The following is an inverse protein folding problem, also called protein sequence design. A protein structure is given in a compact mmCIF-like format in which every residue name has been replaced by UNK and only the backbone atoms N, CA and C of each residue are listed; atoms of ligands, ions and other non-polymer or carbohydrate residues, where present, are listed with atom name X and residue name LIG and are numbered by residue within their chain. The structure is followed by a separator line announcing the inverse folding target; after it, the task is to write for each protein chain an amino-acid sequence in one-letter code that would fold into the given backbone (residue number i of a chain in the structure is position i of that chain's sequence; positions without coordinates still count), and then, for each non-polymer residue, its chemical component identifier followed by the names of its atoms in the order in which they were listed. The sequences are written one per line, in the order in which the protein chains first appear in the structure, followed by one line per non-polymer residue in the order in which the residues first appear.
data_IF_160531676200
#
_entry.id   IF_160531676200
#
_cell.length_a   1.000
_cell.length_b   1.000
_cell.length_c   1.000
_cell.angle_alpha   90.00
_cell.angle_beta   90.00
_cell.angle_gamma   90.00
#
_symmetry.space_group_name_H-M   'P 1'
#
loop_
_entity.id
_entity.type
_entity.pdbx_description
1 polymer ?
#
# COMPACT_ATOMS: atom_id res chain seq x y z
N UNK A 1 31.99 23.28 -74.59
CA UNK A 1 31.88 21.80 -74.60
C UNK A 1 30.47 21.72 -73.34
N UNK A 2 29.49 21.65 -73.78
CA UNK A 2 28.97 21.25 -75.10
C UNK A 2 27.80 22.54 -74.92
N UNK A 3 26.76 22.38 -76.34
CA UNK A 3 25.99 23.17 -76.57
C UNK A 3 24.72 22.97 -76.77
N UNK A 4 23.82 23.98 -76.55
CA UNK A 4 22.36 24.14 -77.45
C UNK A 4 21.24 25.15 -76.52
N UNK A 5 20.87 26.03 -77.80
CA UNK A 5 20.09 27.06 -77.94
C UNK A 5 18.39 26.83 -78.13
N UNK A 6 17.21 27.36 -77.44
CA UNK A 6 16.72 27.63 -78.12
C UNK A 6 14.80 28.31 -77.24
N UNK A 7 14.66 29.70 -77.20
CA UNK A 7 13.18 30.11 -77.77
C UNK A 7 11.94 29.81 -76.48
N UNK A 8 11.93 30.46 -76.26
CA UNK A 8 10.71 31.73 -75.93
C UNK A 8 8.71 30.87 -75.64
N UNK A 9 8.06 31.25 -75.13
CA UNK A 9 6.81 31.96 -75.71
C UNK A 9 5.90 32.40 -73.90
N UNK A 10 5.62 33.71 -73.74
CA UNK A 10 4.42 33.96 -72.73
C UNK A 10 3.50 34.08 -73.20
N UNK A 11 1.76 34.80 -72.48
CA UNK A 11 1.29 35.64 -72.21
C UNK A 11 0.59 35.45 -71.11
N UNK A 12 0.64 37.02 -70.75
CA UNK A 12 -0.52 37.75 -70.48
C UNK A 12 -1.90 37.36 -69.99
N UNK A 13 -2.05 38.43 -68.84
CA UNK A 13 -2.43 39.81 -68.94
C UNK A 13 -3.79 39.82 -67.53
N UNK A 14 -3.38 40.66 -66.58
CA UNK A 14 -4.71 41.74 -66.03
C UNK A 14 -6.29 41.19 -65.76
N UNK A 15 -6.74 41.57 -64.75
CA UNK A 15 -6.60 42.95 -63.94
C UNK A 15 -7.42 42.41 -62.79
N UNK A 16 -7.39 43.51 -61.55
CA UNK A 16 -7.95 45.06 -61.31
C UNK A 16 -7.74 44.93 -59.81
N UNK A 17 -7.69 46.21 -59.41
CA UNK A 17 -7.61 46.83 -57.79
C UNK A 17 -9.60 47.46 -58.09
N UNK A 18 -10.00 47.00 -57.22
CA UNK A 18 -11.35 48.12 -57.10
C UNK A 18 -11.45 48.36 -55.38
N UNK A 19 -11.12 49.61 -55.20
CA UNK A 19 -11.30 50.36 -53.60
C UNK A 19 -12.91 49.96 -53.41
N UNK A 20 -12.89 49.83 -51.82
CA UNK A 20 -13.87 50.41 -51.08
C UNK A 20 -13.67 50.61 -49.45
N UNK A 21 -13.11 52.13 -49.14
CA UNK A 21 -12.35 52.01 -47.53
C UNK A 21 -13.94 52.08 -46.77
N UNK A 22 -14.09 52.13 -45.77
CA UNK A 22 -14.74 52.42 -43.99
C UNK A 22 -16.61 51.44 -43.92
N UNK A 23 -16.05 51.17 -43.00
CA UNK A 23 -16.43 50.97 -41.62
C UNK A 23 -16.64 50.45 -40.19
N UNK A 24 -16.02 51.01 -39.29
CA UNK A 24 -16.57 50.82 -38.41
C UNK A 24 -16.90 49.37 -37.41
N UNK A 25 -16.26 49.35 -36.01
CA UNK A 25 -16.86 48.50 -35.12
C UNK A 25 -18.02 47.88 -35.19
N UNK A 26 -17.60 46.40 -34.89
CA UNK A 26 -18.58 45.27 -34.16
C UNK A 26 -18.14 44.70 -33.48
N UNK A 27 -17.62 44.20 -32.03
CA UNK A 27 -18.10 42.93 -31.49
C UNK A 27 -16.93 42.21 -31.34
N UNK A 28 -15.86 42.10 -30.59
CA UNK A 28 -15.15 41.26 -30.04
C UNK A 28 -15.77 39.45 -30.35
N UNK A 29 -15.79 38.74 -31.28
CA UNK A 29 -16.45 37.50 -31.33
C UNK A 29 -15.58 36.49 -30.50
N UNK A 30 -15.29 36.28 -29.19
CA UNK A 30 -14.87 35.02 -28.85
C UNK A 30 -15.31 34.16 -29.95
N UNK A 31 -14.07 33.46 -30.21
CA UNK A 31 -14.61 32.01 -31.02
C UNK A 31 -15.83 30.66 -29.60
N UNK A 32 -16.63 29.94 -30.04
CA UNK A 32 -17.22 29.39 -29.92
C UNK A 32 -16.57 28.12 -28.95
N UNK A 33 -14.74 27.96 -29.58
CA UNK A 33 -13.89 27.18 -28.69
C UNK A 33 -13.64 27.69 -27.73
N UNK A 34 -13.51 28.81 -27.63
CA UNK A 34 -12.68 29.45 -26.34
C UNK A 34 -13.63 29.23 -25.19
N UNK A 35 -14.88 29.39 -25.11
CA UNK A 35 -15.69 28.86 -24.14
C UNK A 35 -15.87 27.47 -23.82
N UNK A 36 -15.85 26.08 -24.77
CA UNK A 36 -15.53 25.17 -24.36
C UNK A 36 -13.90 24.92 -23.69
N UNK A 37 -13.02 24.82 -23.95
CA UNK A 37 -11.67 25.14 -23.02
C UNK A 37 -11.84 25.54 -21.98
N UNK A 38 -12.71 26.69 -21.52
CA UNK A 38 -12.52 26.98 -20.40
C UNK A 38 -13.37 26.06 -19.58
N UNK A 39 -14.72 25.92 -19.91
CA UNK A 39 -15.69 24.71 -19.13
C UNK A 39 -15.20 23.17 -18.72
N UNK A 40 -14.08 23.17 -19.49
CA UNK A 40 -13.32 21.69 -19.54
C UNK A 40 -12.91 21.77 -18.48
N UNK A 41 -12.06 22.84 -18.14
CA UNK A 41 -11.10 22.76 -17.30
C UNK A 41 -11.89 23.22 -15.72
N UNK A 42 -13.20 23.68 -15.26
CA UNK A 42 -13.63 24.06 -14.55
C UNK A 42 -14.50 22.67 -14.02
N UNK A 43 -14.53 21.58 -14.56
CA UNK A 43 -14.81 20.48 -13.85
C UNK A 43 -13.96 19.15 -13.47
N UNK A 44 -12.56 19.65 -13.94
CA UNK A 44 -11.54 18.95 -13.26
C UNK A 44 -11.76 19.53 -12.24
N UNK A 45 -12.22 18.86 -11.39
CA UNK A 45 -12.29 19.05 -9.94
C UNK A 45 -10.56 17.61 -9.81
N UNK A 46 -9.88 18.22 -10.05
CA UNK A 46 -8.68 17.31 -9.72
C UNK A 46 -8.60 16.76 -8.21
N UNK A 47 -9.43 15.65 -7.76
CA UNK A 47 -9.22 15.05 -7.43
C UNK A 47 -8.07 14.65 -6.45
N UNK A 48 -7.21 15.99 -5.86
CA UNK A 48 -5.98 15.42 -5.06
C UNK A 48 -6.01 14.25 -4.52
N UNK A 49 -5.55 13.17 -5.09
CA UNK A 49 -5.16 11.83 -4.65
C UNK A 49 -4.20 12.69 -3.75
N UNK A 50 -4.46 12.25 -2.24
CA UNK A 50 -3.64 12.35 -1.65
C UNK A 50 -2.53 11.75 -1.43
N UNK A 51 -1.31 11.63 -1.77
CA UNK A 51 -0.22 10.67 -1.83
C UNK A 51 -0.41 9.90 -0.32
N UNK A 52 -0.10 8.54 -0.94
CA UNK A 52 -0.22 7.38 0.74
C UNK A 52 1.04 7.58 1.45
N UNK A 53 1.01 8.54 2.77
CA UNK A 53 2.18 8.46 3.41
C UNK A 53 2.45 7.11 4.30
N UNK A 54 3.64 6.62 4.30
CA UNK A 54 4.21 5.79 5.23
C UNK A 54 5.60 6.25 6.38
N UNK A 55 5.25 6.10 7.53
CA UNK A 55 6.63 6.00 8.31
C UNK A 55 7.73 5.95 8.00
N UNK A 56 8.78 5.75 8.28
CA UNK A 56 10.08 5.15 7.63
C UNK A 56 10.33 4.40 6.47
N UNK A 57 10.67 3.40 6.24
CA UNK A 57 11.00 2.51 4.84
C UNK A 57 9.34 2.30 3.79
N UNK A 58 9.08 2.71 3.14
CA UNK A 58 7.85 2.20 2.05
C UNK A 58 7.76 1.01 1.98
N UNK A 59 6.97 -0.02 2.15
CA UNK A 59 7.64 -1.63 2.40
C UNK A 59 6.80 -2.03 0.87
N UNK A 60 7.32 -2.98 0.18
CA UNK A 60 6.29 -3.82 -0.71
C UNK A 60 5.91 -5.49 -0.50
N UNK A 61 5.30 -5.91 -1.19
CA UNK A 61 5.42 -7.20 -1.01
C UNK A 61 6.07 -7.69 -1.30
N UNK A 62 6.45 -9.42 -0.30
CA UNK A 62 7.98 -9.70 -0.37
C UNK A 62 9.28 -9.23 0.60
N UNK A 63 8.87 -8.15 1.51
CA UNK A 63 9.88 -7.45 1.96
C UNK A 63 9.98 -7.89 3.39
N UNK A 64 8.08 -8.86 3.58
CA UNK A 64 7.86 -9.25 4.95
C UNK A 64 7.44 -10.63 4.84
N UNK A 65 8.07 -11.74 5.89
CA UNK A 65 7.84 -12.88 5.55
C UNK A 65 6.84 -13.67 6.65
N UNK A 66 6.09 -13.96 7.05
CA UNK A 66 5.11 -14.80 8.69
C UNK A 66 6.14 -15.85 8.52
N UNK A 67 6.55 -16.41 10.07
CA UNK A 67 7.25 -18.03 10.27
C UNK A 67 5.98 -18.27 11.22
N UNK A 68 5.85 -17.86 12.24
CA UNK A 68 4.53 -18.51 13.09
C UNK A 68 3.96 -17.47 13.65
N UNK A 69 2.72 -17.94 14.00
CA UNK A 69 1.36 -17.81 14.90
C UNK A 69 0.49 -18.64 15.12
N UNK A 70 0.44 -18.43 16.75
CA UNK A 70 -0.39 -19.43 17.43
C UNK A 70 -1.64 -18.54 18.55
N UNK A 71 -2.70 -19.31 18.57
CA UNK A 71 -3.76 -19.17 19.63
C UNK A 71 -3.14 -19.32 20.97
N UNK A 72 -3.40 -18.10 21.80
CA UNK A 72 -3.04 -18.58 23.43
C UNK A 72 -4.52 -18.61 24.51
N UNK A 73 -4.21 -19.35 25.14
CA UNK A 73 -5.86 -19.79 26.07
C UNK A 73 -5.16 -18.67 27.25
N UNK A 74 -5.69 -17.52 27.68
CA UNK A 74 -6.41 -16.85 27.96
C UNK A 74 -7.20 -17.08 29.42
N UNK A 75 -6.61 -18.09 29.87
CA UNK A 75 -7.07 -19.34 31.49
C UNK A 75 -6.47 -18.84 32.52
N UNK A 76 -6.88 -17.91 33.35
CA UNK A 76 -6.60 -17.05 34.39
C UNK A 76 -5.59 -15.99 34.11
N UNK A 77 -5.89 -14.85 34.88
CA UNK A 77 -5.33 -13.40 34.50
C UNK A 77 -4.25 -13.05 34.60
N UNK A 78 -3.15 -13.58 34.46
CA UNK A 78 -1.69 -13.71 34.07
C UNK A 78 -1.19 -14.05 33.29
N UNK A 79 -1.80 -15.01 32.08
CA UNK A 79 -0.84 -15.82 31.02
C UNK A 79 -1.39 -15.21 29.37
N UNK A 80 -0.95 -14.52 28.76
CA UNK A 80 -1.01 -14.13 27.26
C UNK A 80 -0.50 -14.88 26.66
N UNK A 81 -0.70 -15.94 25.92
CA UNK A 81 0.11 -17.08 25.73
C UNK A 81 0.15 -17.03 24.09
N UNK A 82 -0.79 -15.91 22.93
CA UNK A 82 -0.19 -15.51 21.77
C UNK A 82 1.16 -14.76 21.58
N UNK A 83 1.75 -15.88 20.58
CA UNK A 83 2.56 -15.16 19.94
C UNK A 83 2.77 -15.14 18.61
N UNK A 84 3.26 -14.21 17.70
CA UNK A 84 3.88 -14.58 16.39
C UNK A 84 5.01 -13.90 16.12
N UNK A 85 5.27 -14.16 14.93
CA UNK A 85 7.02 -13.77 14.43
C UNK A 85 6.91 -13.87 12.81
N UNK A 86 7.91 -13.01 12.46
CA UNK A 86 8.09 -12.33 11.31
C UNK A 86 9.59 -12.63 10.92
N UNK A 87 10.10 -12.42 9.06
CA UNK A 87 11.32 -12.03 9.17
C UNK A 87 10.99 -10.83 8.34
N UNK A 88 11.68 -10.40 8.29
CA UNK A 88 12.64 -8.44 7.49
C UNK A 88 13.21 -9.19 6.24
N UNK A 89 12.43 -8.69 5.19
CA UNK A 89 13.27 -9.46 4.20
C UNK A 89 13.34 -8.21 3.00
N UNK A 90 14.66 -7.16 3.82
CA UNK A 90 14.73 -6.00 3.60
C UNK A 90 15.42 -4.87 4.41
N UNK A 91 16.39 -4.41 4.43
CA UNK A 91 16.79 -3.36 5.34
C UNK A 91 15.60 -1.99 5.55
N UNK A 92 15.20 -1.96 6.82
CA UNK A 92 14.23 -1.01 7.21
C UNK A 92 14.72 0.26 7.99
N UNK A 93 13.91 1.65 8.21
CA UNK A 93 14.38 2.59 8.65
C UNK A 93 13.85 2.38 10.41
N UNK A 94 14.30 3.02 11.16
CA UNK A 94 13.47 2.95 12.25
C UNK A 94 12.00 3.88 12.18
N UNK A 95 10.89 3.52 12.89
CA UNK A 95 9.31 3.84 12.39
C UNK A 95 8.66 3.10 11.40
N UNK A 96 9.34 2.37 10.77
CA UNK A 96 8.71 1.52 10.04
C UNK A 96 7.66 0.63 10.42
N UNK A 97 6.80 0.86 10.13
CA UNK A 97 5.16 -0.19 10.21
C UNK A 97 4.75 -0.89 9.75
N UNK A 98 4.38 -2.27 10.79
CA UNK A 98 3.94 -3.45 10.07
C UNK A 98 2.41 -3.69 10.85
N UNK A 99 1.30 -3.61 10.46
CA UNK A 99 0.05 -4.17 10.79
C UNK A 99 -0.19 -5.63 10.72
N UNK A 100 -0.35 -6.40 11.80
CA UNK A 100 -1.04 -7.74 11.55
C UNK A 100 -2.34 -7.98 12.11
N UNK A 101 -3.42 -8.67 11.50
CA UNK A 101 -4.60 -8.97 11.83
C UNK A 101 -5.14 -10.22 10.81
N UNK A 102 -5.76 -11.46 12.03
CA UNK A 102 -6.80 -12.37 11.40
C UNK A 102 -8.06 -12.02 11.52
N UNK A 103 -8.49 -10.99 11.50
CA UNK A 103 -10.06 -10.90 11.81
C UNK A 103 -10.27 -9.96 10.36
N UNK A 104 -9.57 -8.79 9.72
CA UNK A 104 -9.81 -8.38 9.00
C UNK A 104 -10.30 -9.15 7.32
N UNK A 105 -11.00 -7.98 6.56
CA UNK A 105 -11.59 -8.74 5.49
C UNK A 105 -11.94 -7.09 4.74
N UNK A 106 -10.26 -7.34 4.14
CA UNK A 106 -10.32 -5.48 3.07
C UNK A 106 -11.39 -5.92 1.93
N UNK A 107 -12.42 -4.51 1.49
CA UNK A 107 -13.03 -4.39 0.77
C UNK A 107 -12.36 -3.21 0.20
N UNK A 108 -12.46 -3.92 -1.46
CA UNK A 108 -11.89 -2.76 -2.51
C UNK A 108 -13.66 -2.08 -2.25
N UNK A 109 -12.88 -0.70 -2.55
CA UNK A 109 -13.89 0.27 -2.71
C UNK A 109 -13.75 0.81 -4.58
N UNK A 110 -14.73 1.33 -4.89
CA UNK A 110 -14.96 2.24 -5.94
C UNK A 110 -13.39 3.28 -6.15
N UNK A 111 -12.54 3.05 -6.73
CA UNK A 111 -10.98 4.17 -7.06
C UNK A 111 -10.14 3.44 -6.56
N UNK A 112 -10.09 1.89 -6.30
CA UNK A 112 -8.82 1.33 -5.16
C UNK A 112 -8.13 1.53 -4.51
N UNK A 113 -9.22 2.34 -3.37
CA UNK A 113 -9.05 2.37 -2.30
C UNK A 113 -9.31 1.13 -1.27
N UNK A 114 -8.93 1.00 -0.35
CA UNK A 114 -9.38 -0.31 0.37
C UNK A 114 -9.75 0.24 1.92
N UNK A 115 -10.56 -0.57 2.58
CA UNK A 115 -11.52 -0.38 3.96
C UNK A 115 -11.97 -1.72 4.40
N UNK A 116 -11.90 -1.60 6.25
CA UNK A 116 -12.82 -2.55 6.26
C UNK A 116 -13.30 -2.06 7.66
N UNK A 117 -14.47 -2.99 7.87
CA UNK A 117 -15.37 -2.44 9.13
C UNK A 117 -14.80 -2.34 10.19
N UNK A 118 -14.77 -1.23 10.93
CA UNK A 118 -14.15 -1.18 11.63
C UNK A 118 -14.22 -1.75 13.68
N UNK A 119 -15.63 -2.32 13.81
CA UNK A 119 -16.28 -2.62 14.62
C UNK A 119 -15.95 -4.22 15.09
N UNK A 120 -15.23 -4.96 13.67
CA UNK A 120 -15.03 -6.19 13.58
C UNK A 120 -13.19 -6.17 13.46
N UNK A 121 -12.93 -5.13 13.51
CA UNK A 121 -10.99 -5.04 13.19
C UNK A 121 -10.02 -5.15 14.36
N UNK A 122 -9.22 -6.42 14.59
CA UNK A 122 -8.51 -6.87 15.82
C UNK A 122 -7.48 -7.32 14.94
N UNK A 123 -6.10 -6.68 15.76
CA UNK A 123 -4.79 -6.42 15.24
C UNK A 123 -4.12 -5.83 15.67
N UNK A 124 -3.01 -5.92 15.77
CA UNK A 124 -1.30 -4.96 15.97
C UNK A 124 -0.93 -4.17 15.34
N UNK A 125 -0.21 -3.69 15.30
CA UNK A 125 1.13 -2.68 14.81
C UNK A 125 2.32 -2.69 15.59
N UNK A 126 3.41 -3.15 15.07
CA UNK A 126 4.40 -3.25 15.06
C UNK A 126 5.33 -2.55 14.46
N UNK A 127 6.36 -1.45 15.34
CA UNK A 127 7.21 -0.44 14.52
C UNK A 127 8.37 -0.88 15.09
N UNK A 128 9.25 -0.27 14.16
CA UNK A 128 10.80 -0.63 13.89
C UNK A 128 11.66 0.26 15.12
N UNK A 129 12.52 -0.32 15.85
CA UNK A 129 12.99 0.51 16.95
C UNK A 129 14.05 1.52 16.12
N UNK A 130 14.83 1.94 16.69
CA UNK A 130 15.69 2.91 16.60
C UNK A 130 16.99 2.40 15.71
N UNK A 131 17.67 3.50 15.18
CA UNK A 131 18.48 1.92 14.16
C UNK A 131 18.47 1.41 12.78
N UNK A 132 16.91 1.35 13.23
CA UNK A 132 16.25 0.80 12.04
C UNK A 132 16.45 -1.19 12.23
N UNK A 133 15.88 -1.93 11.41
CA UNK A 133 16.62 -3.77 11.18
C UNK A 133 17.15 -3.87 10.07
N UNK A 134 18.00 -4.83 9.73
CA UNK A 134 18.70 -5.64 8.81
C UNK A 134 17.70 -6.34 8.00
N UNK A 135 17.87 -6.82 6.96
CA UNK A 135 17.51 -8.24 6.47
C UNK A 135 17.66 -9.09 7.08
N UNK A 136 16.90 -10.16 6.66
CA UNK A 136 17.55 -11.69 7.66
C UNK A 136 16.99 -11.76 8.96
N UNK A 137 16.41 -10.64 9.41
CA UNK A 137 16.25 -10.15 10.96
C UNK A 137 14.63 -11.20 11.48
N UNK A 138 14.45 -12.47 12.12
CA UNK A 138 13.02 -12.64 12.67
C UNK A 138 13.22 -11.70 14.24
N UNK A 139 11.75 -11.30 13.72
CA UNK A 139 11.62 -10.61 14.99
C UNK A 139 9.76 -11.20 15.72
N UNK A 140 9.87 -11.28 16.95
CA UNK A 140 8.91 -12.36 18.09
C UNK A 140 8.19 -11.24 18.20
N UNK A 141 6.95 -11.17 18.46
CA UNK A 141 5.81 -10.41 19.41
C UNK A 141 5.38 -11.18 20.68
N UNK A 142 5.66 -11.15 21.63
CA UNK A 142 5.39 -11.79 22.91
C UNK A 142 3.66 -11.42 23.25
N UNK A 143 2.97 -12.36 24.07
CA UNK A 143 2.14 -12.03 24.75
C UNK A 143 1.10 -11.15 23.93
N UNK A 144 0.80 -11.28 22.86
CA UNK A 144 0.21 -10.30 22.50
C UNK A 144 -1.52 -10.63 22.59
N UNK A 145 -1.65 -11.51 22.94
CA UNK A 145 -3.31 -11.79 23.50
C UNK A 145 -3.83 -10.88 24.20
N UNK A 146 -5.02 -10.45 24.45
CA UNK A 146 -5.40 -9.26 24.91
C UNK A 146 -4.63 -8.17 26.14
N UNK A 147 -3.49 -8.23 25.12
CA UNK A 147 -2.15 -6.78 25.07
C UNK A 147 -2.41 -5.87 24.90
N UNK A 148 -2.86 -4.42 25.36
CA UNK A 148 -2.45 -3.19 24.80
C UNK A 148 -1.21 -2.94 24.35
N UNK A 149 -0.04 -3.10 24.57
CA UNK A 149 1.11 -2.89 24.21
C UNK A 149 2.42 -4.05 24.88
N UNK A 150 3.24 -4.70 23.82
CA UNK A 150 4.40 -4.66 24.69
C UNK A 150 5.56 -5.23 23.45
N UNK A 151 6.72 -5.02 24.06
CA UNK A 151 8.52 -4.90 23.51
C UNK A 151 7.99 -6.36 22.23
N UNK A 152 9.00 -6.41 21.10
CA UNK A 152 9.13 -7.37 20.37
C UNK A 152 10.72 -7.93 20.34
N UNK A 153 10.99 -8.67 20.40
CA UNK A 153 12.20 -9.30 20.22
C UNK A 153 12.67 -10.10 18.79
N UNK A 154 14.22 -10.54 18.89
CA UNK A 154 14.97 -11.34 18.34
C UNK A 154 16.18 -11.73 18.99
N UNK A 155 16.25 -12.86 17.87
CA UNK A 155 17.75 -13.80 18.79
C UNK A 155 18.66 -12.93 17.52
N UNK A 156 19.93 -12.80 18.58
CA UNK A 156 21.03 -12.71 18.44
C UNK A 156 22.25 -13.63 19.04
N UNK A 157 23.83 -13.76 18.29
CA UNK A 157 24.73 -14.49 18.69
C UNK A 157 24.59 -14.44 20.33
N UNK A 158 24.50 -12.96 20.09
CA UNK A 158 25.00 -12.93 22.56
C UNK A 158 23.62 -13.05 22.94
N UNK A 159 22.66 -13.34 22.68
CA UNK A 159 21.44 -13.42 23.47
C UNK A 159 20.16 -14.35 22.74
N UNK A 160 20.28 -15.08 23.14
CA UNK A 160 19.05 -15.85 22.79
C UNK A 160 18.19 -16.21 22.69
N UNK A 161 16.30 -16.16 22.05
CA UNK A 161 15.06 -15.82 22.26
C UNK A 161 14.87 -17.80 22.62
N UNK A 162 14.02 -17.96 23.87
CA UNK A 162 13.87 -19.47 23.94
C UNK A 162 12.83 -19.60 25.06
N UNK A 163 11.61 -20.42 24.89
CA UNK A 163 10.71 -20.39 25.76
C UNK A 163 11.18 -20.92 27.14
N UNK A 164 10.22 -20.34 28.01
CA UNK A 164 10.14 -20.55 29.33
C UNK A 164 10.51 -22.25 29.60
N UNK A 165 10.57 -22.19 30.99
CA UNK A 165 10.94 -23.61 31.57
C UNK A 165 9.45 -24.31 31.47
N UNK A 166 8.32 -23.70 31.56
CA UNK A 166 6.78 -24.16 31.56
C UNK A 166 5.80 -23.78 30.37
N UNK A 167 6.99 -23.37 29.17
CA UNK A 167 7.04 -23.15 27.69
C UNK A 167 5.56 -22.21 27.25
N UNK A 168 5.44 -21.60 28.36
CA UNK A 168 4.19 -20.38 28.30
C UNK A 168 4.58 -19.18 27.57
N UNK A 169 5.73 -18.64 28.24
CA UNK A 169 6.59 -17.64 27.62
C UNK A 169 7.64 -17.73 26.59
N UNK A 170 8.02 -16.26 25.53
CA UNK A 170 9.02 -16.70 24.88
C UNK A 170 9.74 -15.15 26.05
N UNK A 171 11.40 -15.44 26.10
CA UNK A 171 12.32 -15.14 27.09
C UNK A 171 13.37 -14.89 26.59
N UNK A 172 14.42 -14.02 26.43
CA UNK A 172 15.71 -13.61 26.46
C UNK A 172 15.79 -13.02 25.08
N UNK A 173 16.74 -13.22 23.85
CA UNK A 173 16.87 -12.17 23.16
C UNK A 173 16.73 -10.61 22.84
N UNK A 174 17.05 -10.02 22.27
CA UNK A 174 17.76 -8.44 22.05
C UNK A 174 15.82 -7.63 22.01
N UNK A 175 15.53 -6.54 22.53
CA UNK A 175 14.77 -5.73 22.16
C UNK A 175 14.70 -5.28 20.66
N UNK A 176 14.17 -5.90 19.84
CA UNK A 176 13.59 -5.39 18.52
C UNK A 176 12.09 -4.44 17.95
N UNK A 177 12.16 -3.35 18.55
CA UNK A 177 11.25 -2.30 18.50
C UNK A 177 9.77 -2.66 19.34
N UNK A 178 8.81 -2.43 18.93
CA UNK A 178 7.48 -2.68 19.88
C UNK A 178 6.35 -3.19 19.20
N UNK A 179 5.05 -3.37 19.76
CA UNK A 179 4.14 -3.72 19.09
C UNK A 179 2.66 -2.77 20.28
N UNK A 180 1.55 -2.63 19.67
CA UNK A 180 0.41 -2.10 19.96
C UNK A 180 -0.82 -2.89 19.30
N UNK A 181 -1.94 -2.22 20.02
CA UNK A 181 -3.25 -2.89 19.58
C UNK A 181 -4.19 -2.28 18.90
N UNK A 182 -4.75 -2.24 17.56
CA UNK A 182 -5.55 -1.19 17.03
C UNK A 182 -6.71 -1.03 17.62
N UNK A 183 -6.78 -1.19 19.14
CA UNK A 183 -8.25 -0.23 19.78
C UNK A 183 -8.86 -1.62 20.59
N UNK A 184 -10.01 -2.57 20.05
CA UNK A 184 -10.23 -3.68 20.64
C UNK A 184 -9.38 -4.96 20.43
N UNK A 185 -8.96 -5.55 21.98
CA UNK A 185 -7.70 -6.20 21.99
C UNK A 185 -7.76 -7.24 21.73
N UNK A 186 -6.30 -7.35 20.95
CA UNK A 186 -5.78 -9.01 19.78
C UNK A 186 -6.58 -9.94 20.37
N UNK A 187 -6.98 -10.86 19.67
CA UNK A 187 -8.07 -12.11 20.25
C UNK A 187 -7.04 -12.64 20.10
N UNK A 188 -6.39 -13.42 18.76
CA UNK A 188 -5.69 -14.26 18.58
C UNK A 188 -4.64 -14.38 17.55
N UNK A 189 -3.49 -14.87 17.23
CA UNK A 189 -2.72 -15.22 15.75
C UNK A 189 -3.12 -16.03 15.28
N UNK A 190 -4.65 -16.48 14.99
CA UNK A 190 -4.79 -17.74 14.39
C UNK A 190 -6.17 -17.48 14.10
N UNK A 191 -6.24 -18.12 12.31
CA UNK A 191 -7.27 -17.40 11.69
C UNK A 191 -7.50 -18.93 10.64
N UNK A 192 -8.48 -18.37 9.72
CA UNK A 192 -8.86 -18.96 8.38
C UNK A 192 -7.65 -18.33 7.53
N UNK A 193 -7.41 -17.40 7.64
CA UNK A 193 -6.56 -15.78 7.63
C UNK A 193 -5.75 -15.23 8.41
N UNK A 194 -4.54 -14.66 7.82
CA UNK A 194 -3.85 -14.09 8.72
C UNK A 194 -3.49 -12.32 7.63
N UNK A 195 -3.34 -11.06 7.81
CA UNK A 195 -2.67 -10.26 6.88
C UNK A 195 -1.68 -9.97 7.36
N UNK A 196 -0.43 -9.50 6.41
CA UNK A 196 0.45 -8.72 6.87
C UNK A 196 -0.05 -7.28 6.18
N UNK A 197 0.05 -6.27 6.69
CA UNK A 197 0.35 -4.67 5.71
C UNK A 197 0.69 -3.38 6.77
N UNK A 198 1.13 -2.35 5.84
CA UNK A 198 1.67 -1.57 6.27
C UNK A 198 0.84 -0.17 6.18
N UNK A 199 0.25 -0.17 7.80
CA UNK A 199 -0.76 1.51 7.93
C UNK A 199 -0.23 2.70 7.03
N UNK A 200 -0.79 3.01 6.71
CA UNK A 200 -1.04 4.41 6.46
C UNK A 200 -0.85 6.07 7.75
N UNK A 201 0.15 6.64 6.78
CA UNK A 201 0.46 7.67 8.10
C UNK A 201 -1.20 8.18 8.28
N UNK A 202 -1.24 8.29 10.32
CA UNK A 202 -2.93 8.74 9.86
C UNK A 202 -4.19 7.55 9.87
N UNK A 203 -3.70 6.57 9.67
CA UNK A 203 -4.73 5.51 9.65
C UNK A 203 -4.42 4.15 9.68
N UNK A 204 -4.45 3.33 10.20
CA UNK A 204 -4.47 1.89 10.59
C UNK A 204 -5.11 1.29 9.82
N UNK A 205 -6.34 1.53 9.14
CA UNK A 205 -7.23 0.81 8.06
C UNK A 205 -7.88 1.27 7.02
N UNK A 206 -7.51 2.52 6.94
CA UNK A 206 -8.15 3.19 5.33
C UNK A 206 -6.47 2.72 4.77
N UNK A 207 -6.85 2.22 3.53
CA UNK A 207 -5.92 2.40 2.03
C UNK A 207 -4.95 2.11 2.61
N UNK A 208 -4.60 0.75 3.40
CA UNK A 208 -3.15 0.01 3.54
C UNK A 208 -2.71 -0.52 2.87
N UNK A 209 -1.01 -0.61 2.92
CA UNK A 209 -0.17 -1.56 1.92
C UNK A 209 -0.56 -2.96 2.23
N UNK A 210 -0.84 -3.88 1.67
CA UNK A 210 -1.40 -5.13 1.69
C UNK A 210 0.32 -5.22 1.04
N UNK A 211 0.78 -6.27 2.15
CA UNK A 211 2.28 -6.99 2.12
C UNK A 211 2.13 -8.32 1.80
N UNK A 212 1.33 -9.14 2.96
CA UNK A 212 1.17 -10.64 2.44
C UNK A 212 -0.02 -11.26 2.99
N UNK A 213 -0.86 -12.22 2.58
CA UNK A 213 -2.20 -12.90 3.25
C UNK A 213 -1.44 -14.58 3.18
N UNK A 214 -1.79 -14.78 4.54
CA UNK A 214 -1.72 -16.55 4.42
C UNK A 214 -2.98 -16.96 5.18
N UNK A 215 -3.25 -18.52 4.89
CA UNK A 215 -4.29 -18.75 5.10
C UNK A 215 -5.31 -20.02 4.16
N UNK A 216 -5.76 -20.47 4.51
CA UNK A 216 -6.52 -21.68 4.17
C UNK A 216 -7.71 -21.15 3.93
N UNK A 217 -8.80 -19.91 4.02
CA UNK A 217 -9.67 -19.82 3.25
C UNK A 217 -9.40 -18.19 2.97
N UNK A 218 -8.23 -17.81 1.89
CA UNK A 218 -7.94 -17.01 0.78
C UNK A 218 -9.06 -16.18 0.18
N UNK A 219 -9.76 -17.78 -0.07
CA UNK A 219 -10.75 -17.12 -1.60
C UNK A 219 -12.26 -16.84 -0.99
N UNK A 220 -12.55 -17.20 0.73
CA UNK A 220 -13.74 -17.09 1.22
C UNK A 220 -14.75 -17.89 0.93
N UNK A 221 -15.05 -19.10 2.10
CA UNK A 221 -16.10 -20.30 1.85
C UNK A 221 -17.49 -19.44 2.00
N UNK A 222 -17.72 -18.46 2.47
CA UNK A 222 -18.56 -17.97 2.85
C UNK A 222 -19.51 -16.41 2.39
N UNK A 223 -18.70 -16.31 0.79
CA UNK A 223 -19.65 -15.33 -0.25
C UNK A 223 -18.98 -13.74 0.11
N UNK A 224 -17.70 -13.58 1.05
CA UNK A 224 -16.76 -12.31 1.04
C UNK A 224 -15.33 -12.94 1.06
N UNK A 225 -14.85 -12.52 -0.21
CA UNK A 225 -13.66 -13.71 -0.25
C UNK A 225 -12.31 -12.56 -0.52
N UNK A 226 -10.97 -13.09 0.24
CA UNK A 226 -10.12 -12.29 0.61
C UNK A 226 -9.40 -12.43 -0.39
N UNK A 227 -9.74 -11.79 -1.98
CA UNK A 227 -9.07 -11.88 -3.09
C UNK A 227 -7.67 -11.55 -3.75
N UNK A 228 -7.67 -10.19 -2.55
CA UNK A 228 -6.33 -8.63 -2.29
C UNK A 228 -6.09 -8.68 -4.02
N UNK A 229 -7.33 -8.54 -4.83
CA UNK A 229 -7.88 -8.20 -6.35
C UNK A 229 -7.68 -6.54 -6.25
N UNK A 230 -6.57 -5.78 -6.73
CA UNK A 230 -6.28 -5.17 -6.74
C UNK A 230 -5.24 -4.50 -5.62
N UNK A 231 -4.85 -5.13 -4.90
CA UNK A 231 -3.71 -4.78 -4.41
C UNK A 231 -2.28 -5.32 -4.91
N UNK A 232 -1.73 -4.92 -4.16
CA UNK A 232 -0.06 -5.22 -5.26
C UNK A 232 0.45 -6.62 -5.35
N UNK A 233 -0.43 -7.44 -4.32
CA UNK A 233 -0.21 -9.01 -4.01
C UNK A 233 -0.98 -9.86 -5.73
N UNK A 234 -2.11 -8.62 -6.09
CA UNK A 234 -2.52 -9.05 -7.41
C UNK A 234 -2.75 -8.52 -8.14
N UNK A 235 -1.86 -8.61 -9.38
CA UNK A 235 -1.59 -7.76 -10.25
C UNK A 235 -2.73 -8.64 -11.80
N UNK A 236 -3.92 -8.51 -11.94
CA UNK A 236 -4.60 -8.48 -12.78
C UNK A 236 -4.24 -8.09 -14.45
N UNK A 237 -3.31 -7.94 -14.28
CA UNK A 237 -2.09 -7.59 -15.79
C UNK A 237 -1.26 -8.72 -15.34
N UNK A 238 -1.88 -10.04 -16.70
CA UNK A 238 -1.14 -11.25 -17.01
C UNK A 238 0.58 -10.71 -17.39
N UNK A 239 1.15 -10.71 -15.93
CA UNK A 239 2.67 -10.94 -16.30
C UNK A 239 3.42 -12.03 -16.16
N UNK A 240 3.30 -12.44 -17.96
CA UNK A 240 4.36 -13.67 -18.14
C UNK A 240 5.76 -13.23 -17.86
N UNK A 241 5.83 -13.45 -16.55
CA UNK A 241 7.18 -13.33 -15.87
C UNK A 241 7.64 -14.04 -14.59
N UNK A 242 6.87 -15.30 -14.03
CA UNK A 242 7.50 -16.13 -13.41
C UNK A 242 7.67 -18.07 -14.93
N UNK A 243 8.75 -17.77 -15.41
CA UNK A 243 9.52 -18.70 -15.66
C UNK A 243 10.58 -19.16 -14.76
N UNK A 244 10.27 -20.34 -14.36
CA UNK A 244 11.44 -21.12 -13.31
C UNK A 244 12.58 -20.97 -13.99
#
# INVERSE_FOLDING_TARGET
MLLRVILTRGTKLQDSMSDTNMSAMRRGFLSPTSFLLSFFLMFCGIATIEAQTYSGTTLSPGDVWMTFGNSGEAQDQDVAESHMAFVILRDIEAGTRIGFTSSARWTSNSGGSWSVEVENFKGLVWTAPEGGVSEGTEIVLCDIKDGESGPAGRETDDAALYRSADNRSIMGGEMCGAWESTGDNVTDMKGSHIWAYQPEDGSLIENPRHLMCIGSDLNGTNGQPNTASGTLIYDAAGVDGFSP
#
